data_IF_982652587953
#
_entry.id   IF_982652587953
#
_cell.length_a   1.000
_cell.length_b   1.000
_cell.length_c   1.000
_cell.angle_alpha   90.00
_cell.angle_beta   90.00
_cell.angle_gamma   90.00
#
_symmetry.space_group_name_H-M   'P 1'
#
loop_
_entity.id
_entity.type
_entity.pdbx_description
1 polymer ?
#
# COMPACT_ATOMS: atom_id res chain seq x y z
N UNK A 1 8.31 -24.14 48.32
CA UNK A 1 6.31 -23.73 48.02
C UNK A 1 6.69 -22.18 47.33
N UNK A 2 7.45 -21.34 47.80
CA UNK A 2 7.56 -19.94 47.45
C UNK A 2 8.57 -19.99 45.74
N UNK A 3 8.69 -20.89 45.52
CA UNK A 3 10.05 -20.70 44.56
C UNK A 3 9.05 -21.04 43.51
N UNK A 4 7.86 -21.99 43.21
CA UNK A 4 7.17 -21.86 42.34
C UNK A 4 6.63 -20.82 41.32
N UNK A 5 6.00 -19.83 42.16
CA UNK A 5 5.25 -18.66 41.95
C UNK A 5 5.77 -17.80 41.69
N UNK A 6 7.52 -17.53 41.77
CA UNK A 6 7.88 -16.52 40.90
C UNK A 6 8.68 -16.52 40.26
N UNK A 7 8.56 -18.01 39.63
CA UNK A 7 8.66 -18.36 37.96
C UNK A 7 8.03 -18.40 37.04
N UNK A 8 6.50 -18.54 37.89
CA UNK A 8 5.39 -18.55 37.11
C UNK A 8 5.02 -17.09 36.56
N UNK A 9 4.89 -15.90 37.36
CA UNK A 9 5.27 -14.95 37.33
C UNK A 9 5.75 -14.04 36.26
N UNK A 10 7.12 -14.75 36.16
CA UNK A 10 8.16 -14.26 35.00
C UNK A 10 7.74 -14.59 33.45
N UNK A 11 7.09 -15.56 33.45
CA UNK A 11 6.86 -16.18 32.20
C UNK A 11 5.60 -15.68 31.23
N UNK A 12 5.29 -14.99 32.13
CA UNK A 12 3.50 -14.39 31.61
C UNK A 12 4.16 -12.78 31.20
N UNK A 13 5.54 -12.51 31.65
CA UNK A 13 5.81 -10.79 31.15
C UNK A 13 6.24 -10.63 29.74
N UNK A 14 6.46 -11.45 29.00
CA UNK A 14 7.25 -11.65 28.17
C UNK A 14 6.44 -11.92 26.95
N UNK A 15 5.54 -12.12 26.61
CA UNK A 15 4.44 -11.84 25.16
C UNK A 15 3.71 -10.97 24.67
N UNK A 16 3.93 -9.73 25.45
CA UNK A 16 3.68 -8.36 24.39
C UNK A 16 3.98 -7.35 23.73
N UNK A 17 5.05 -7.26 22.57
CA UNK A 17 6.00 -6.66 22.17
C UNK A 17 6.19 -6.75 20.93
N UNK A 18 6.36 -8.03 20.09
CA UNK A 18 7.02 -8.41 19.38
C UNK A 18 6.50 -9.21 17.86
N UNK A 19 5.27 -9.20 17.99
CA UNK A 19 4.61 -10.06 16.61
C UNK A 19 3.92 -9.25 15.40
N UNK A 20 3.39 -7.59 15.62
CA UNK A 20 3.02 -6.94 14.42
C UNK A 20 3.49 -5.64 13.98
N UNK A 21 4.85 -5.74 13.66
CA UNK A 21 5.51 -4.90 13.31
C UNK A 21 5.13 -5.50 11.49
N UNK A 22 5.91 -6.56 11.38
CA UNK A 22 5.97 -7.45 10.04
C UNK A 22 4.33 -7.07 9.36
N UNK A 23 3.50 -7.54 10.21
CA UNK A 23 2.10 -7.22 8.87
C UNK A 23 1.77 -5.71 9.05
N UNK A 24 1.79 -4.97 9.72
CA UNK A 24 2.08 -3.66 9.39
C UNK A 24 2.63 -3.21 8.64
N UNK A 25 3.67 -3.49 7.85
CA UNK A 25 4.78 -3.19 6.98
C UNK A 25 4.10 -3.68 5.50
N UNK A 26 3.70 -4.95 5.58
CA UNK A 26 2.80 -5.32 4.43
C UNK A 26 1.79 -4.99 3.80
N UNK A 27 0.61 -4.80 4.93
CA UNK A 27 -0.47 -3.92 4.96
C UNK A 27 -0.37 -2.35 4.21
N UNK A 28 1.17 -1.71 5.10
CA UNK A 28 1.45 -0.77 4.16
C UNK A 28 1.61 -0.36 2.95
N UNK A 29 2.63 -1.57 2.28
CA UNK A 29 2.92 -1.68 1.07
C UNK A 29 1.85 -2.13 0.13
N UNK A 30 0.77 -3.07 0.84
CA UNK A 30 -0.37 -3.12 0.02
C UNK A 30 -1.39 -1.60 -0.34
N UNK A 31 -1.30 -0.84 0.25
CA UNK A 31 -2.11 0.43 0.62
C UNK A 31 -1.19 1.40 -0.63
N UNK A 32 0.35 1.50 -0.61
CA UNK A 32 1.22 1.93 -1.30
C UNK A 32 0.75 1.89 -2.70
N UNK A 33 0.67 0.35 -3.04
CA UNK A 33 0.21 -0.34 -4.24
C UNK A 33 -0.90 -0.01 -5.23
N UNK A 34 -2.11 0.60 -4.16
CA UNK A 34 -3.21 0.81 -4.04
C UNK A 34 -3.33 1.90 -4.66
N UNK A 35 -2.88 2.50 -4.25
CA UNK A 35 -2.38 4.20 -4.37
C UNK A 35 -2.19 4.52 -5.90
N UNK A 36 -0.87 4.07 -6.00
CA UNK A 36 -0.13 3.61 -7.55
C UNK A 36 -1.36 3.41 -8.81
N UNK A 37 -2.07 2.36 -8.53
CA UNK A 37 -3.08 1.92 -9.29
C UNK A 37 -4.18 3.26 -9.09
N UNK A 38 -4.26 4.04 -8.28
CA UNK A 38 -5.28 4.95 -8.86
C UNK A 38 -4.50 6.05 -9.37
N UNK A 39 -2.94 6.39 -9.07
CA UNK A 39 -2.59 7.85 -9.67
C UNK A 39 -2.27 7.09 -11.23
N UNK A 40 -1.63 5.84 -11.44
CA UNK A 40 -1.85 5.47 -13.16
C UNK A 40 -3.49 5.40 -13.70
N UNK A 41 -4.40 4.80 -12.86
CA UNK A 41 -6.00 5.22 -13.44
C UNK A 41 -6.33 6.48 -14.03
N UNK A 42 -5.79 7.41 -13.25
CA UNK A 42 -6.24 9.52 -13.28
C UNK A 42 -5.42 9.49 -14.25
N UNK A 43 -4.12 8.98 -14.61
CA UNK A 43 -3.29 9.66 -15.79
C UNK A 43 -4.45 9.03 -16.83
N UNK A 44 -4.88 7.88 -17.09
CA UNK A 44 -5.17 7.46 -18.46
C UNK A 44 -6.53 7.65 -18.48
N UNK A 45 -7.22 8.47 -17.37
CA UNK A 45 -8.78 8.93 -17.60
C UNK A 45 -8.27 10.41 -18.16
N UNK A 46 -7.63 10.90 -17.83
CA UNK A 46 -6.95 11.82 -18.41
C UNK A 46 -6.26 12.02 -19.52
N UNK A 47 -5.80 11.38 -20.13
CA UNK A 47 -5.41 10.90 -21.60
C UNK A 47 -6.56 10.31 -21.73
N UNK A 48 -7.76 9.43 -22.11
CA UNK A 48 -8.43 9.38 -22.62
C UNK A 48 -10.04 10.43 -22.44
N UNK A 49 -9.84 11.18 -22.03
CA UNK A 49 -10.59 12.38 -22.13
C UNK A 49 -9.82 13.61 -23.34
N UNK A 50 -8.45 13.51 -22.70
CA UNK A 50 -8.05 14.58 -23.63
C UNK A 50 -7.56 14.05 -25.64
N UNK A 51 -7.48 13.04 -25.50
CA UNK A 51 -7.38 12.16 -26.75
C UNK A 51 -7.88 12.72 -27.96
N UNK A 52 -8.65 12.53 -28.06
CA UNK A 52 -9.40 13.63 -29.04
C UNK A 52 -9.54 15.32 -28.99
N UNK A 53 -9.41 15.88 -28.14
CA UNK A 53 -8.93 17.49 -27.78
C UNK A 53 -7.95 18.04 -28.16
N UNK A 54 -7.34 17.61 -29.77
CA UNK A 54 -6.12 18.37 -30.47
C UNK A 54 -6.37 19.39 -31.23
N UNK A 55 -6.84 20.54 -30.52
CA UNK A 55 -7.06 21.42 -31.03
C UNK A 55 -6.95 21.83 -32.33
N UNK A 56 -7.15 21.00 -33.15
CA UNK A 56 -7.07 21.48 -35.02
C UNK A 56 -5.59 20.72 -35.68
N UNK A 57 -4.55 20.49 -34.48
CA UNK A 57 -3.70 19.78 -34.60
C UNK A 57 -3.78 18.04 -34.94
N UNK A 58 -3.03 17.93 -35.48
CA UNK A 58 -2.90 16.44 -36.53
C UNK A 58 -3.46 15.58 -35.17
N UNK A 59 -4.13 14.52 -35.87
CA UNK A 59 -4.16 13.27 -34.90
C UNK A 59 -3.20 12.53 -34.95
N UNK A 60 -3.29 11.09 -34.07
CA UNK A 60 -2.34 10.21 -34.27
C UNK A 60 -2.48 9.72 -35.43
N UNK A 61 -3.78 9.70 -36.28
CA UNK A 61 -3.72 8.87 -37.72
C UNK A 61 -3.07 9.82 -38.90
N UNK A 62 -2.85 10.97 -38.35
CA UNK A 62 -2.39 11.83 -39.42
C UNK A 62 -0.73 11.86 -39.20
N UNK A 63 0.27 11.51 -38.15
CA UNK A 63 1.53 11.02 -37.53
C UNK A 63 2.12 9.51 -37.64
N UNK A 64 0.98 8.83 -37.76
CA UNK A 64 1.53 7.49 -38.34
C UNK A 64 0.50 6.65 -39.09
#
# INVERSE_FOLDING_TARGET
MATDTLTHATAHAHEHGHHDAGQTKIFGFWVYLMSDCILFSILFATYAVLVNGTAGGPTGKDIF
#
